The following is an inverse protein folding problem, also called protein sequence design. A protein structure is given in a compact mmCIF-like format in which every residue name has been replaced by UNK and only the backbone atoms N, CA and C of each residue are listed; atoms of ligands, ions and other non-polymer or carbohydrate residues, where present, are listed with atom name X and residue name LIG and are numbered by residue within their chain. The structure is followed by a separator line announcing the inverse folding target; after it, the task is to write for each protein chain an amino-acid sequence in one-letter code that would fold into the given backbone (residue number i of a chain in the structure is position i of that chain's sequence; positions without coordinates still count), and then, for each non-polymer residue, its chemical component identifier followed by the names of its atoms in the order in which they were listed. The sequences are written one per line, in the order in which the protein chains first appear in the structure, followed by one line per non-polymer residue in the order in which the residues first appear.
data_IF_653233578472
#
_entry.id   IF_653233578472
#
_cell.length_a   1.000
_cell.length_b   1.000
_cell.length_c   1.000
_cell.angle_alpha   90.00
_cell.angle_beta   90.00
_cell.angle_gamma   90.00
#
_symmetry.space_group_name_H-M   'P 1'
#
loop_
_entity.id
_entity.type
_entity.pdbx_description
1 polymer ?
#
# COMPACT_ATOMS: atom_id res chain seq x y z
N UNK A 1 5.49 27.25 -3.13
CA UNK A 1 6.41 27.06 -3.85
C UNK A 1 7.48 27.53 -4.28
N UNK A 2 8.58 26.50 -4.07
CA UNK A 2 10.04 27.10 -4.21
C UNK A 2 10.59 27.44 -5.40
N UNK A 3 9.93 27.00 -6.37
CA UNK A 3 10.31 27.32 -7.90
C UNK A 3 9.39 28.93 -8.45
N UNK A 4 8.98 29.18 -7.24
CA UNK A 4 8.49 30.86 -7.81
C UNK A 4 9.13 31.87 -7.52
N UNK A 5 10.33 31.14 -6.75
CA UNK A 5 11.66 32.06 -6.57
C UNK A 5 12.72 32.22 -8.22
N UNK A 6 12.65 33.41 -8.88
CA UNK A 6 13.38 33.69 -9.79
C UNK A 6 14.63 32.91 -10.03
N UNK A 7 15.50 33.14 -9.24
CA UNK A 7 17.54 32.96 -8.40
C UNK A 7 16.72 31.37 -8.56
N UNK A 8 16.73 30.83 -7.61
CA UNK A 8 16.24 29.29 -7.44
C UNK A 8 16.03 28.41 -8.91
N UNK A 9 15.31 28.87 -9.45
CA UNK A 9 14.71 28.60 -11.00
C UNK A 9 15.79 28.63 -11.63
N UNK A 10 16.51 29.52 -12.03
CA UNK A 10 17.91 30.14 -12.70
C UNK A 10 19.23 29.13 -11.94
N UNK A 11 19.31 28.83 -11.21
CA UNK A 11 20.43 28.41 -10.17
C UNK A 11 20.07 26.56 -10.79
N UNK A 12 18.77 26.00 -10.67
CA UNK A 12 18.49 24.70 -10.80
C UNK A 12 18.62 24.93 -12.50
N UNK A 13 18.30 25.41 -12.95
CA UNK A 13 18.14 25.57 -14.83
C UNK A 13 19.92 25.27 -15.14
N UNK A 14 20.26 26.53 -14.72
CA UNK A 14 22.16 26.36 -14.90
C UNK A 14 22.62 25.11 -14.27
N UNK A 15 22.58 24.17 -13.14
CA UNK A 15 22.57 23.07 -12.38
C UNK A 15 22.34 22.15 -13.86
N UNK A 16 20.96 21.94 -14.41
CA UNK A 16 20.76 21.08 -15.40
C UNK A 16 21.66 21.27 -16.63
N UNK A 17 21.72 22.02 -17.09
CA UNK A 17 22.06 22.61 -18.67
C UNK A 17 24.12 22.43 -18.70
N UNK A 18 24.45 22.43 -17.31
CA UNK A 18 26.03 22.26 -16.52
C UNK A 18 26.15 20.88 -16.64
N UNK A 19 25.40 20.25 -16.22
CA UNK A 19 25.31 18.69 -15.60
C UNK A 19 24.87 17.31 -16.30
N UNK A 20 23.74 17.75 -16.58
CA UNK A 20 22.49 16.91 -17.05
C UNK A 20 22.02 16.32 -18.39
N UNK A 21 22.44 15.59 -19.02
CA UNK A 21 22.49 15.25 -20.70
C UNK A 21 20.67 14.90 -20.88
N UNK A 22 20.03 13.91 -19.66
CA UNK A 22 18.59 13.90 -20.18
C UNK A 22 17.91 13.47 -18.80
N UNK A 23 16.62 13.58 -19.05
CA UNK A 23 15.79 13.35 -18.00
C UNK A 23 14.77 12.30 -18.02
N UNK A 24 14.98 10.68 -17.25
CA UNK A 24 13.94 9.63 -17.72
C UNK A 24 12.96 9.92 -16.05
N UNK A 25 11.99 9.85 -16.24
CA UNK A 25 10.45 9.81 -15.26
C UNK A 25 10.13 9.37 -15.49
N UNK A 26 10.01 7.93 -14.25
CA UNK A 26 9.03 6.77 -14.14
C UNK A 26 7.97 6.94 -13.76
N UNK A 27 6.84 6.78 -13.92
CA UNK A 27 5.59 7.23 -12.96
C UNK A 27 5.05 8.45 -13.09
N UNK A 28 5.35 8.93 -13.92
CA UNK A 28 4.82 10.54 -14.55
C UNK A 28 3.50 10.95 -13.99
N UNK A 29 2.67 9.69 -13.63
CA UNK A 29 1.30 10.40 -13.68
C UNK A 29 0.78 10.19 -11.68
N UNK A 30 1.77 10.17 -11.15
CA UNK A 30 2.00 10.14 -9.58
C UNK A 30 2.81 11.66 -9.45
N UNK A 31 3.25 12.22 -10.43
CA UNK A 31 3.66 13.60 -9.85
C UNK A 31 2.76 14.96 -9.35
N UNK A 32 3.44 15.17 -8.52
CA UNK A 32 3.15 16.69 -7.87
C UNK A 32 2.68 17.98 -8.43
N UNK A 33 2.48 18.85 -8.03
CA UNK A 33 3.09 20.37 -9.14
C UNK A 33 4.62 20.63 -8.75
N UNK A 34 5.21 20.25 -7.61
CA UNK A 34 6.86 20.75 -7.58
C UNK A 34 7.59 19.72 -9.08
N UNK A 35 7.18 18.26 -8.44
CA UNK A 35 7.84 17.32 -9.70
C UNK A 35 7.59 17.78 -11.39
N UNK A 36 6.35 18.13 -11.51
CA UNK A 36 6.11 18.81 -12.94
C UNK A 36 6.79 19.86 -13.48
N UNK A 37 6.85 20.88 -12.50
CA UNK A 37 7.47 22.34 -12.42
C UNK A 37 9.20 22.21 -12.81
N UNK A 38 9.98 21.11 -11.71
CA UNK A 38 11.21 20.26 -12.35
C UNK A 38 11.29 19.92 -13.82
N UNK A 39 10.40 19.37 -14.49
CA UNK A 39 10.43 18.85 -15.71
C UNK A 39 10.31 19.81 -16.79
N UNK A 40 9.17 20.79 -16.18
CA UNK A 40 9.12 21.74 -16.89
C UNK A 40 10.58 22.29 -16.72
N UNK A 41 11.28 23.01 -15.61
CA UNK A 41 12.65 23.36 -16.00
C UNK A 41 13.59 22.87 -16.90
N UNK A 42 13.88 21.34 -16.57
CA UNK A 42 14.49 20.53 -17.22
C UNK A 42 14.58 20.73 -19.22
N UNK A 43 13.20 20.86 -19.20
CA UNK A 43 13.12 20.89 -21.05
C UNK A 43 13.61 22.20 -21.20
N UNK A 44 13.14 23.53 -20.42
CA UNK A 44 13.51 25.11 -20.99
C UNK A 44 15.40 24.92 -20.78
N UNK A 45 15.69 23.99 -20.11
CA UNK A 45 17.34 23.58 -19.83
C UNK A 45 17.81 22.83 -21.06
N UNK A 46 17.23 22.63 -22.00
CA UNK A 46 17.59 21.85 -23.14
C UNK A 46 17.75 20.24 -22.96
N UNK A 47 17.49 19.75 -21.92
CA UNK A 47 17.64 17.59 -21.87
C UNK A 47 16.89 17.67 -22.48
N UNK A 48 16.90 16.04 -23.15
CA UNK A 48 16.40 15.25 -23.80
C UNK A 48 15.68 14.26 -22.42
N UNK A 49 14.15 14.57 -22.84
CA UNK A 49 13.36 14.07 -21.51
C UNK A 49 12.76 12.69 -22.11
N UNK A 50 12.55 11.73 -21.44
CA UNK A 50 11.61 10.78 -21.22
C UNK A 50 10.87 10.46 -19.85
N UNK A 51 9.32 10.65 -20.75
CA UNK A 51 8.25 10.40 -19.08
C UNK A 51 7.85 9.23 -19.46
N UNK A 52 7.21 7.89 -18.47
CA UNK A 52 6.64 6.66 -18.48
C UNK A 52 5.71 6.99 -17.49
N UNK A 53 4.34 6.21 -17.77
CA UNK A 53 3.62 5.74 -16.51
C UNK A 53 2.36 5.83 -17.42
N UNK A 54 1.52 5.32 -16.58
CA UNK A 54 0.09 4.80 -16.76
C UNK A 54 -0.95 5.13 -16.11
N UNK A 55 -1.77 6.40 -17.12
CA UNK A 55 -3.01 6.86 -16.18
C UNK A 55 -3.79 6.17 -15.56
N UNK A 56 -4.09 4.88 -15.53
CA UNK A 56 -5.05 4.11 -14.76
C UNK A 56 -4.34 3.56 -13.43
N UNK A 57 -3.09 4.01 -13.34
CA UNK A 57 -2.47 3.57 -12.06
C UNK A 57 -2.01 4.67 -11.39
N UNK A 58 -2.39 5.77 -11.16
CA UNK A 58 -2.47 6.54 -10.62
C UNK A 58 -3.24 6.81 -9.40
N UNK A 59 -2.83 6.72 -8.30
CA UNK A 59 -3.09 6.38 -7.13
C UNK A 59 -2.76 7.29 -5.77
N UNK A 60 -1.73 7.97 -6.35
CA UNK A 60 -0.68 9.06 -5.31
C UNK A 60 -1.86 10.50 -4.76
N UNK A 61 -3.21 10.98 -5.21
CA UNK A 61 -3.54 12.11 -4.76
C UNK A 61 -3.68 12.38 -3.87
N UNK A 62 -3.67 11.55 -2.77
CA UNK A 62 -3.63 12.14 -1.54
C UNK A 62 -2.78 12.61 -1.28
N UNK A 63 -1.22 12.52 -1.61
CA UNK A 63 -0.03 12.62 -1.53
C UNK A 63 0.03 14.13 -2.08
N UNK A 64 -0.85 14.77 -3.07
CA UNK A 64 -0.53 15.78 -4.23
C UNK A 64 -0.02 15.89 -5.23
N UNK A 65 0.02 14.43 -5.78
CA UNK A 65 -0.08 13.78 -7.17
C UNK A 65 -1.39 14.59 -8.34
N UNK A 66 -1.17 15.01 -9.49
CA UNK A 66 -1.54 15.65 -10.47
C UNK A 66 -1.83 15.21 -11.32
N UNK A 67 -2.45 13.35 -11.94
CA UNK A 67 -2.54 13.26 -12.97
C UNK A 67 -3.05 14.16 -14.37
N UNK A 68 -4.03 14.83 -13.93
CA UNK A 68 -4.91 15.58 -14.58
C UNK A 68 -3.63 16.73 -15.51
N UNK A 69 -3.06 17.03 -14.95
CA UNK A 69 -1.92 17.97 -15.30
C UNK A 69 -0.93 17.48 -16.25
N UNK A 70 -0.87 16.18 -16.24
CA UNK A 70 0.10 15.52 -17.03
C UNK A 70 -0.13 15.66 -18.56
N UNK A 71 -1.27 15.73 -19.29
CA UNK A 71 -1.84 15.75 -20.67
C UNK A 71 -1.71 17.49 -20.92
N UNK A 72 -1.59 18.27 -20.04
CA UNK A 72 -1.68 19.36 -20.64
C UNK A 72 0.68 19.83 -20.64
N UNK A 73 1.05 19.43 -19.50
CA UNK A 73 2.28 19.02 -19.37
C UNK A 73 3.26 18.52 -20.75
N UNK A 74 2.42 17.12 -21.36
CA UNK A 74 2.89 16.75 -22.90
C UNK A 74 2.51 18.04 -24.21
N UNK A 75 1.26 18.60 -23.82
CA UNK A 75 0.64 19.26 -25.37
C UNK A 75 1.37 20.38 -25.23
N UNK A 76 2.00 21.16 -23.95
CA UNK A 76 2.87 22.25 -24.34
C UNK A 76 4.41 22.09 -24.29
N UNK A 77 4.79 21.16 -23.63
CA UNK A 77 6.43 20.37 -24.22
C UNK A 77 6.67 20.01 -25.74
N UNK A 78 5.26 19.59 -26.30
CA UNK A 78 5.34 19.38 -27.70
C UNK A 78 5.79 17.67 -27.56
N UNK A 79 5.81 16.65 -26.53
CA UNK A 79 6.10 15.36 -26.15
C UNK A 79 5.02 14.04 -27.49
N UNK A 80 6.43 13.68 -28.20
CA UNK A 80 5.67 12.11 -29.22
C UNK A 80 5.34 11.70 -27.89
N UNK A 81 4.13 10.35 -28.08
CA UNK A 81 3.65 10.10 -27.49
C UNK A 81 3.82 8.10 -27.97
N UNK A 82 4.00 6.88 -27.14
CA UNK A 82 4.40 5.85 -27.90
C UNK A 82 3.77 4.94 -26.66
N UNK A 83 2.81 4.63 -27.40
CA UNK A 83 1.80 3.18 -26.48
C UNK A 83 2.29 1.93 -26.46
N UNK A 84 2.72 1.15 -25.16
CA UNK A 84 2.96 0.05 -25.33
C UNK A 84 1.64 -1.18 -24.95
N UNK A 85 0.98 -1.55 -26.48
CA UNK A 85 0.23 -2.48 -26.27
C UNK A 85 0.83 -3.69 -25.65
N UNK A 86 1.39 -4.33 -25.41
CA UNK A 86 1.34 -5.19 -25.26
C UNK A 86 2.00 -5.66 -23.75
N UNK A 87 1.33 -6.08 -22.98
CA UNK A 87 2.22 -6.52 -21.76
C UNK A 87 2.67 -7.86 -21.20
N UNK A 88 4.02 -7.91 -20.49
CA UNK A 88 4.89 -8.99 -20.23
C UNK A 88 4.62 -9.85 -18.86
N UNK A 89 3.76 -9.27 -18.38
CA UNK A 89 3.47 -9.76 -17.00
C UNK A 89 2.17 -10.86 -16.83
N UNK A 90 1.01 -11.28 -17.94
CA UNK A 90 -0.09 -12.19 -18.11
C UNK A 90 0.61 -13.19 -18.62
N UNK A 91 2.06 -13.85 -18.48
CA UNK A 91 2.29 -14.98 -19.48
C UNK A 91 1.38 -16.26 -19.50
N UNK A 92 0.86 -16.20 -20.46
CA UNK A 92 0.09 -17.53 -21.14
C UNK A 92 -1.13 -17.46 -20.16
N UNK A 93 -1.90 -16.27 -20.03
CA UNK A 93 -2.87 -16.31 -19.51
C UNK A 93 -3.76 -15.70 -20.13
N UNK A 94 -4.74 -15.97 -20.76
CA UNK A 94 -6.10 -15.58 -21.84
C UNK A 94 -6.71 -14.85 -20.65
N UNK A 95 -7.15 -15.62 -19.80
CA UNK A 95 -8.40 -15.28 -19.06
C UNK A 95 -8.34 -13.53 -18.15
N UNK A 96 -6.75 -13.73 -17.80
CA UNK A 96 -6.33 -12.39 -17.29
C UNK A 96 -5.58 -10.81 -18.05
N UNK A 97 -5.09 -11.23 -19.21
CA UNK A 97 -5.15 -10.90 -20.66
C UNK A 97 -6.03 -10.59 -21.01
N UNK A 98 -7.53 -10.92 -20.92
CA UNK A 98 -9.29 -10.58 -21.44
C UNK A 98 -9.63 -9.51 -20.50
N UNK A 99 -9.62 -9.66 -19.02
CA UNK A 99 -9.45 -9.18 -17.84
C UNK A 99 -9.02 -7.37 -18.34
N UNK A 100 -7.81 -7.96 -18.25
CA UNK A 100 -6.69 -6.42 -18.08
C UNK A 100 -7.52 -5.67 -19.39
N UNK A 101 -7.77 -6.16 -20.76
CA UNK A 101 -8.06 -5.41 -21.76
C UNK A 101 -9.51 -4.80 -21.43
N UNK A 102 -10.29 -5.38 -20.87
CA UNK A 102 -12.03 -5.45 -20.78
C UNK A 102 -11.54 -4.20 -20.04
N UNK A 103 -11.24 -3.86 -18.43
CA UNK A 103 -10.96 -3.04 -17.97
C UNK A 103 -10.37 -1.34 -18.44
N UNK A 104 -9.24 -1.67 -19.23
CA UNK A 104 -8.77 -0.73 -20.09
C UNK A 104 -9.75 0.09 -20.94
N UNK A 105 -10.63 -1.08 -21.32
CA UNK A 105 -11.72 -0.31 -22.40
C UNK A 105 -12.94 0.04 -21.75
N UNK A 106 -13.02 0.06 -20.51
CA UNK A 106 -14.23 0.24 -20.10
C UNK A 106 -14.90 -0.29 -19.75
N UNK A 107 -15.46 -1.57 -20.44
CA UNK A 107 -15.83 -2.54 -20.84
C UNK A 107 -16.74 -2.96 -19.22
N UNK A 108 -17.80 -3.91 -19.53
CA UNK A 108 -18.48 -4.48 -18.40
C UNK A 108 -17.74 -5.81 -17.89
N UNK A 109 -17.17 -5.77 -16.46
CA UNK A 109 -16.85 -6.90 -16.28
C UNK A 109 -17.28 -7.72 -14.82
N UNK A 110 -17.48 -9.22 -15.15
CA UNK A 110 -17.71 -9.69 -13.44
C UNK A 110 -16.81 -10.71 -13.41
N UNK A 111 -16.10 -10.60 -12.09
CA UNK A 111 -15.43 -11.56 -11.66
C UNK A 111 -15.54 -12.92 -11.15
N UNK A 112 -14.50 -14.53 -11.03
CA UNK A 112 -14.99 -15.36 -10.86
C UNK A 112 -14.75 -15.00 -9.25
N UNK A 113 -15.86 -15.77 -8.07
CA UNK A 113 -15.55 -15.83 -7.05
C UNK A 113 -14.80 -16.79 -6.81
N UNK A 114 -13.99 -17.01 -6.02
CA UNK A 114 -13.38 -17.66 -4.84
C UNK A 114 -12.92 -17.69 -3.32
N UNK A 115 -12.07 -18.30 -2.60
CA UNK A 115 -11.50 -18.73 -1.42
C UNK A 115 -10.58 -17.94 -1.29
N UNK A 116 -10.28 -17.60 -0.11
CA UNK A 116 -8.91 -16.70 0.45
C UNK A 116 -7.80 -18.01 -0.40
N UNK A 117 -7.59 -19.54 0.16
CA UNK A 117 -6.56 -20.41 0.27
C UNK A 117 -6.27 -20.28 -1.25
N UNK A 118 -7.26 -19.76 -2.22
CA UNK A 118 -6.65 -20.03 -4.08
C UNK A 118 -6.21 -18.58 -4.52
N UNK A 119 -5.28 -17.71 -3.35
CA UNK A 119 -4.74 -16.60 -3.90
C UNK A 119 -3.07 -16.18 -3.01
N UNK A 120 -2.48 -15.66 -4.04
CA UNK A 120 -1.09 -15.40 -3.25
C UNK A 120 -1.58 -14.16 -2.09
N UNK A 121 -2.48 -13.24 -2.44
CA UNK A 121 -2.46 -11.96 -2.02
C UNK A 121 -3.56 -11.71 -1.84
N UNK A 122 -4.73 -11.53 -0.76
CA UNK A 122 -6.13 -10.71 -1.05
C UNK A 122 -5.41 -8.51 -0.62
N UNK A 123 -6.33 -8.39 -2.15
CA UNK A 123 -6.58 -6.65 -2.04
C UNK A 123 -7.48 -6.48 -1.61
N UNK A 124 -7.46 -5.30 -1.08
CA UNK A 124 -8.83 -4.18 -1.06
C UNK A 124 -8.90 -2.99 -1.02
N UNK A 125 -9.50 -1.64 -1.69
CA UNK A 125 -9.44 -0.13 -1.38
C UNK A 125 -9.49 -0.09 -0.04
N UNK A 126 -9.84 -0.44 0.88
CA UNK A 126 -9.90 -0.35 2.65
C UNK A 126 -9.07 -1.23 3.70
N UNK A 127 -8.41 -1.28 4.55
CA UNK A 127 -7.63 -2.22 5.34
C UNK A 127 -9.35 -2.53 6.16
N UNK A 128 -10.72 -1.95 6.79
CA UNK A 128 -11.38 -2.39 7.16
C UNK A 128 -11.64 -3.47 6.69
N UNK A 129 -12.01 -3.60 5.55
CA UNK A 129 -12.59 -4.85 4.39
C UNK A 129 -11.72 -6.13 4.35
N UNK A 130 -10.68 -6.12 4.74
CA UNK A 130 -9.43 -7.21 5.37
C UNK A 130 -9.94 -7.62 6.64
N UNK A 131 -9.71 -6.56 6.96
CA UNK A 131 -9.86 -7.35 8.48
C UNK A 131 -11.61 -7.55 8.73
N UNK A 132 -12.46 -7.50 8.28
CA UNK A 132 -13.76 -7.99 8.34
C UNK A 132 -14.03 -9.17 7.57
N UNK A 133 -12.91 -9.69 6.81
CA UNK A 133 -12.82 -10.83 5.68
C UNK A 133 -12.52 -11.71 6.13
N UNK A 134 -12.27 -12.98 5.53
CA UNK A 134 -11.86 -14.15 6.20
C UNK A 134 -10.62 -14.12 6.76
N UNK A 135 -10.86 -15.27 7.89
CA UNK A 135 -9.98 -15.66 8.78
C UNK A 135 -8.49 -15.94 8.45
N UNK A 136 -8.05 -16.42 7.56
CA UNK A 136 -7.25 -16.45 6.82
C UNK A 136 -6.47 -15.35 6.41
N UNK A 137 -7.50 -14.67 5.97
CA UNK A 137 -6.47 -13.47 5.76
C UNK A 137 -6.34 -12.39 6.51
N UNK A 138 -4.84 -12.41 6.96
CA UNK A 138 -4.13 -11.70 7.63
C UNK A 138 -3.49 -10.00 7.03
N UNK A 139 -4.31 -8.93 7.48
CA UNK A 139 -3.82 -7.37 7.06
C UNK A 139 -2.66 -7.45 7.25
N UNK A 140 -1.55 -6.38 6.40
CA UNK A 140 -0.53 -6.02 6.84
C UNK A 140 -0.38 -4.63 7.60
N UNK A 141 -1.71 -4.01 7.93
CA UNK A 141 -1.14 -2.77 8.94
C UNK A 141 -2.83 -2.98 9.31
N UNK A 142 -2.48 -2.45 11.13
CA UNK A 142 -3.80 -2.48 11.99
C UNK A 142 -3.73 -0.88 12.73
N UNK A 143 -4.69 -0.37 12.62
CA UNK A 143 -5.11 1.03 13.26
C UNK A 143 -6.20 0.77 13.94
N UNK A 144 -6.03 0.60 14.96
CA UNK A 144 -7.08 0.52 16.26
C UNK A 144 -7.13 2.20 16.83
N UNK A 145 -8.48 2.28 17.11
CA UNK A 145 -9.18 3.55 17.40
C UNK A 145 -8.74 4.23 18.75
N UNK A 146 -7.76 3.68 19.13
CA UNK A 146 -7.88 4.13 20.57
C UNK A 146 -6.45 4.77 20.95
N UNK A 147 -5.63 5.14 19.58
CA UNK A 147 -4.75 5.96 20.05
C UNK A 147 -3.22 5.86 19.96
N UNK A 148 -1.97 6.75 19.76
CA UNK A 148 -0.75 6.55 18.94
C UNK A 148 -0.29 5.43 19.49
N UNK A 149 0.34 5.53 20.55
CA UNK A 149 0.85 4.45 21.32
C UNK A 149 0.26 2.94 21.32
N UNK A 150 -1.16 2.44 21.25
CA UNK A 150 -1.73 1.21 20.90
C UNK A 150 -1.67 1.14 19.74
N UNK A 151 -1.97 1.59 18.76
CA UNK A 151 -1.34 1.98 17.23
C UNK A 151 0.17 1.28 17.13
N UNK A 152 0.49 2.09 17.68
CA UNK A 152 2.78 1.52 17.73
C UNK A 152 2.82 0.01 18.19
N UNK A 153 1.89 -0.18 19.45
CA UNK A 153 2.24 -1.75 19.95
C UNK A 153 1.29 -2.55 19.63
N UNK A 154 0.31 -2.42 18.82
CA UNK A 154 -0.27 -3.45 17.88
C UNK A 154 -0.03 -3.53 16.55
N UNK A 155 0.92 -2.36 15.95
CA UNK A 155 1.23 -2.75 14.96
C UNK A 155 2.95 -3.45 15.01
N UNK A 156 4.10 -3.14 16.11
CA UNK A 156 5.09 -4.10 16.82
C UNK A 156 4.44 -5.93 16.90
N UNK A 157 3.11 -5.93 17.45
CA UNK A 157 2.44 -7.42 17.25
C UNK A 157 2.42 -7.97 16.06
N UNK A 158 1.65 -7.05 15.23
CA UNK A 158 1.59 -7.50 14.02
C UNK A 158 2.74 -7.49 13.33
N UNK A 159 3.57 -7.11 13.44
CA UNK A 159 4.97 -7.08 12.40
C UNK A 159 5.78 -8.27 13.26
N UNK A 160 5.92 -9.41 14.41
CA UNK A 160 6.22 -10.23 14.70
C UNK A 160 5.22 -11.31 13.70
N UNK A 161 4.32 -11.55 13.98
CA UNK A 161 3.19 -11.94 13.15
C UNK A 161 3.82 -12.28 11.46
N UNK A 162 3.57 -11.30 11.11
CA UNK A 162 3.65 -10.93 9.56
C UNK A 162 4.81 -11.74 9.27
N UNK A 163 6.31 -11.15 9.97
CA UNK A 163 7.67 -11.57 9.68
C UNK A 163 7.64 -13.26 10.07
N UNK A 164 7.20 -13.75 10.82
CA UNK A 164 7.12 -15.31 11.01
C UNK A 164 6.51 -15.86 10.19
N UNK A 165 5.05 -15.34 9.59
CA UNK A 165 4.46 -16.01 8.65
C UNK A 165 4.83 -15.80 7.27
N UNK A 166 5.78 -14.44 6.89
CA UNK A 166 5.59 -14.31 5.43
C UNK A 166 6.64 -13.60 5.26
N UNK A 167 7.56 -13.77 6.11
CA UNK A 167 9.19 -13.22 6.01
C UNK A 167 9.23 -11.63 5.52
N UNK A 168 7.64 -10.99 5.99
CA UNK A 168 7.89 -10.02 5.26
C UNK A 168 7.38 -9.06 7.06
N UNK A 169 7.75 -7.82 6.66
CA UNK A 169 7.31 -6.67 8.00
C UNK A 169 5.76 -6.10 7.93
N UNK A 170 5.19 -6.04 8.85
CA UNK A 170 4.39 -5.44 8.84
C UNK A 170 4.49 -3.45 8.39
N UNK A 171 2.85 -3.03 8.16
CA UNK A 171 2.89 -1.70 7.43
C UNK A 171 3.00 -0.51 8.54
N UNK A 172 3.96 0.28 8.33
CA UNK A 172 4.08 1.23 8.83
C UNK A 172 4.97 1.27 10.14
N UNK A 173 5.77 -0.16 10.20
CA UNK A 173 6.96 -0.55 11.36
C UNK A 173 7.78 0.89 12.09
N UNK A 174 8.52 1.33 11.01
CA UNK A 174 9.04 2.36 11.05
C UNK A 174 8.50 3.52 11.99
N UNK A 175 7.44 3.80 11.37
CA UNK A 175 6.26 4.69 12.33
C UNK A 175 6.01 4.71 13.38
N UNK A 176 5.81 3.27 13.64
CA UNK A 176 5.51 3.07 14.79
C UNK A 176 6.61 2.95 16.22
N UNK A 177 8.02 2.47 15.64
CA UNK A 177 9.16 2.33 16.04
C UNK A 177 9.52 3.58 16.55
N UNK A 178 9.53 4.60 15.38
CA UNK A 178 9.05 5.93 15.76
C UNK A 178 8.31 7.19 16.85
N UNK A 179 7.27 6.20 17.10
CA UNK A 179 6.30 6.51 17.87
C UNK A 179 6.69 6.21 19.34
N UNK A 180 7.55 5.02 19.15
CA UNK A 180 7.70 4.19 20.66
C UNK A 180 9.18 5.22 20.82
N UNK A 181 9.75 5.81 19.95
CA UNK A 181 11.16 5.81 20.44
C UNK A 181 12.27 4.80 20.08
N UNK A 182 11.90 4.02 19.66
CA UNK A 182 12.56 2.64 19.26
C UNK A 182 13.52 2.76 17.93
N UNK A 183 14.44 3.50 17.50
CA UNK A 183 15.05 3.60 16.36
C UNK A 183 16.68 2.82 16.45
N UNK A 184 16.76 2.37 17.36
CA UNK A 184 18.12 1.65 17.61
C UNK A 184 17.64 -0.01 17.76
N UNK A 185 18.53 -0.69 16.68
CA UNK A 185 17.93 -1.74 16.03
C UNK A 185 17.84 -2.89 17.59
N UNK A 186 19.19 -2.57 18.53
CA UNK A 186 19.73 -3.47 19.77
C UNK A 186 18.70 -3.34 20.66
N UNK A 187 17.68 -2.36 20.47
CA UNK A 187 16.39 -2.07 21.50
C UNK A 187 15.44 -2.58 20.98
N UNK A 188 15.26 -2.60 19.42
CA UNK A 188 14.42 -3.54 18.86
C UNK A 188 14.24 -4.75 18.81
N UNK A 189 15.55 -5.09 18.99
CA UNK A 189 15.97 -6.80 18.81
C UNK A 189 15.72 -7.73 20.14
N UNK A 190 15.80 -6.40 21.60
CA UNK A 190 15.61 -7.11 22.90
C UNK A 190 13.92 -7.04 22.75
N UNK A 191 12.72 -6.00 22.54
CA UNK A 191 11.55 -6.18 22.17
C UNK A 191 11.04 -7.45 21.90
N UNK A 192 11.74 -8.10 21.03
CA UNK A 192 10.73 -9.20 20.24
C UNK A 192 10.59 -10.23 20.81
N UNK A 193 11.64 -10.73 21.76
CA UNK A 193 11.09 -12.02 22.80
C UNK A 193 9.68 -11.47 23.59
N UNK A 194 9.31 -10.36 23.63
CA UNK A 194 8.44 -9.73 24.72
C UNK A 194 7.18 -9.80 23.85
N UNK A 195 7.56 -9.00 23.02
CA UNK A 195 6.09 -9.03 21.61
C UNK A 195 5.54 -10.63 20.93
N UNK A 196 6.78 -11.36 20.93
CA UNK A 196 6.51 -12.87 20.33
C UNK A 196 5.41 -13.97 21.94
N UNK A 197 5.99 -13.78 23.06
CA UNK A 197 5.04 -14.08 24.09
C UNK A 197 3.91 -13.56 24.13
N UNK A 198 3.97 -12.44 23.91
CA UNK A 198 2.55 -11.69 23.95
C UNK A 198 1.52 -12.61 22.78
N UNK A 199 2.16 -12.92 21.68
CA UNK A 199 1.34 -13.72 20.70
C UNK A 199 1.17 -15.09 20.93
N UNK A 200 2.34 -15.49 21.42
CA UNK A 200 1.98 -17.16 21.89
C UNK A 200 0.68 -17.15 22.93
N UNK A 201 0.89 -16.36 24.04
CA UNK A 201 -0.30 -16.04 24.97
C UNK A 201 -1.50 -15.70 24.42
N UNK A 202 -1.62 -14.89 23.25
CA UNK A 202 -2.88 -14.88 22.95
C UNK A 202 -3.33 -15.86 21.75
N UNK A 203 -2.47 -16.53 21.44
CA UNK A 203 -2.57 -17.53 21.05
C UNK A 203 -3.57 -18.70 21.65
N UNK A 204 -2.45 -18.86 22.96
CA UNK A 204 -2.81 -19.43 24.28
C UNK A 204 -4.75 -19.43 24.69
N UNK A 205 -5.35 -18.09 24.16
CA UNK A 205 -6.58 -18.33 24.87
C UNK A 205 -6.74 -17.50 25.87
N UNK A 206 -5.15 -16.63 26.77
CA UNK A 206 -4.98 -15.99 27.46
C UNK A 206 -5.66 -14.36 27.88
N UNK A 207 -6.38 -14.06 28.39
CA UNK A 207 -6.87 -12.92 28.25
C UNK A 207 -6.25 -11.83 28.42
N UNK A 208 -6.66 -10.92 27.19
CA UNK A 208 -6.12 -9.88 26.60
C UNK A 208 -6.21 -8.59 27.17
N UNK A 209 -6.63 -8.38 28.30
CA UNK A 209 -6.30 -7.59 29.46
C UNK A 209 -5.25 -7.43 29.92
N UNK A 210 -4.85 -8.73 30.64
CA UNK A 210 -4.00 -9.20 31.57
C UNK A 210 -3.12 -9.34 30.62
N UNK A 211 -2.66 -9.44 29.50
CA UNK A 211 -1.62 -9.22 28.13
C UNK A 211 -1.13 -7.99 28.13
N UNK A 212 -1.95 -7.05 27.41
CA UNK A 212 -2.14 -6.01 27.16
C UNK A 212 -1.39 -4.79 28.15
N UNK A 213 -1.91 -4.96 29.55
CA UNK A 213 -0.94 -4.59 31.01
C UNK A 213 0.45 -4.94 31.08
N UNK A 214 0.62 -6.40 30.66
CA UNK A 214 2.27 -6.73 31.02
C UNK A 214 2.76 -6.05 29.94
N UNK A 215 2.46 -5.88 28.17
CA UNK A 215 2.84 -5.60 27.25
C UNK A 215 2.95 -3.53 27.68
N UNK A 216 2.25 -3.09 28.56
CA UNK A 216 2.27 -1.82 28.87
C UNK A 216 3.57 -1.93 29.81
N UNK A 217 3.39 -2.34 30.64
CA UNK A 217 4.70 -2.52 31.87
C UNK A 217 6.07 -2.94 30.87
N UNK A 218 5.78 -3.55 29.79
CA UNK A 218 7.89 -3.90 29.26
C UNK A 218 7.80 -2.53 28.47
N UNK A 219 7.01 -2.39 27.52
CA UNK A 219 7.24 -0.73 27.13
C UNK A 219 7.76 0.11 27.47
N UNK A 220 6.76 0.96 28.86
CA UNK A 220 7.45 1.63 29.56
C UNK A 220 8.45 1.45 30.38
N UNK A 221 9.19 0.04 30.48
CA UNK A 221 10.07 0.07 30.85
C UNK A 221 11.82 -0.18 29.64
N UNK A 222 11.15 -0.36 28.46
CA UNK A 222 12.17 -0.27 27.61
C UNK A 222 12.42 0.73 26.57
N UNK A 223 11.35 1.93 26.78
CA UNK A 223 11.06 2.73 25.91
C UNK A 223 10.86 4.13 26.63
N UNK A 224 11.34 5.44 26.26
CA UNK A 224 10.87 6.74 26.38
C UNK A 224 9.50 7.19 26.54
N UNK A 225 8.52 6.65 26.19
CA UNK A 225 7.19 6.78 26.18
C UNK A 225 6.67 6.05 27.18
N UNK A 226 5.41 7.26 28.20
CA UNK A 226 4.80 6.97 28.70
C UNK A 226 3.39 6.84 28.14
N UNK A 227 2.32 5.96 28.20
CA UNK A 227 0.94 5.86 27.93
C UNK A 227 0.38 6.82 28.88
N UNK A 228 -1.07 7.51 28.21
CA UNK A 228 -1.76 8.30 28.74
C UNK A 228 -2.72 7.11 29.27
N UNK A 229 -3.74 7.64 30.70
CA UNK A 229 -4.24 7.02 30.89
C UNK A 229 -5.74 5.56 30.31
N UNK A 230 -5.81 6.06 29.53
CA UNK A 230 -7.27 5.62 28.01
C UNK A 230 -5.97 5.00 27.21
N UNK A 231 -4.72 5.38 27.04
CA UNK A 231 -3.90 4.06 26.18
C UNK A 231 -3.59 3.06 27.26
N UNK A 232 -3.53 2.90 28.07
CA UNK A 232 -3.92 1.89 29.43
C UNK A 232 -5.11 0.40 28.84
N UNK A 233 -5.66 1.59 28.52
CA UNK A 233 -7.05 0.45 27.76
C UNK A 233 -6.73 -0.88 27.12
N UNK A 234 -7.21 -1.93 27.25
CA UNK A 234 -6.68 -2.71 26.01
C UNK A 234 -7.67 -2.99 24.96
N UNK A 235 -6.65 -2.82 23.22
CA UNK A 235 -7.57 -2.48 22.33
C UNK A 235 -8.10 -3.72 21.76
N UNK A 236 -9.54 -3.94 22.37
CA UNK A 236 -9.96 -5.20 22.54
C UNK A 236 -10.48 -5.64 21.01
N UNK A 237 -10.59 -4.99 19.87
CA UNK A 237 -10.86 -5.15 18.27
C UNK A 237 -9.39 -5.23 17.90
N UNK A 238 -8.48 -5.22 18.23
CA UNK A 238 -7.02 -5.47 17.51
C UNK A 238 -6.83 -6.98 17.95
N UNK A 239 -6.86 -6.85 19.58
CA UNK A 239 -6.91 -8.22 19.84
C UNK A 239 -7.26 -9.44 19.23
N UNK A 240 -8.89 -9.21 19.35
CA UNK A 240 -9.74 -10.49 19.02
C UNK A 240 -9.54 -10.30 17.64
N UNK A 241 -9.26 -9.33 16.88
CA UNK A 241 -8.50 -9.71 15.29
C UNK A 241 -7.57 -10.79 15.03
N UNK A 242 -6.43 -10.20 15.62
CA UNK A 242 -5.10 -11.23 16.12
C UNK A 242 -5.11 -12.72 16.39
N UNK A 243 -5.90 -12.54 17.14
CA UNK A 243 -6.26 -13.92 18.18
C UNK A 243 -6.94 -14.75 16.51
N UNK A 244 -8.03 -14.28 16.31
CA UNK A 244 -9.02 -15.14 15.54
C UNK A 244 -7.89 -15.35 14.10
N UNK A 245 -6.90 -14.50 13.77
CA UNK A 245 -5.53 -15.15 12.69
C UNK A 245 -4.65 -16.05 13.52
N UNK A 246 -4.07 -15.85 14.81
CA UNK A 246 -3.47 -16.86 14.98
C UNK A 246 -4.13 -18.13 15.69
N UNK A 247 -5.38 -18.06 15.62
CA UNK A 247 -6.10 -19.59 15.78
C UNK A 247 -6.16 -20.73 14.48
N UNK A 248 -5.80 -19.93 13.14
CA UNK A 248 -6.02 -20.23 12.19
C UNK A 248 -4.69 -20.74 11.53
N UNK A 249 -3.62 -19.56 12.00
CA UNK A 249 -1.89 -19.85 11.28
C UNK A 249 -1.90 -20.52 11.25
N UNK A 250 -1.88 -22.36 11.51
CA UNK A 250 -1.65 -23.29 11.35
C UNK A 250 -1.94 -23.68 9.72
N UNK A 251 -3.17 -23.18 9.34
CA UNK A 251 -4.06 -23.54 8.59
C UNK A 251 -2.99 -22.78 7.20
N UNK A 252 -2.17 -21.77 6.99
CA UNK A 252 -1.74 -21.49 6.04
C UNK A 252 -2.30 -19.81 5.48
N UNK A 253 -1.95 -18.44 6.57
CA UNK A 253 -2.67 -17.44 6.55
C UNK A 253 -2.09 -16.81 4.81
N UNK A 254 -3.20 -15.97 4.64
CA UNK A 254 -2.86 -15.23 3.22
C UNK A 254 -2.33 -13.73 3.51
N UNK A 255 -1.31 -12.82 3.38
CA UNK A 255 -1.20 -11.63 2.95
C UNK A 255 -2.62 -10.32 2.61
N UNK A 256 -3.09 -9.71 3.35
CA UNK A 256 -3.94 -8.97 2.87
C UNK A 256 -3.42 -7.31 3.00
N UNK A 257 -3.34 -6.63 1.96
CA UNK A 257 -2.68 -5.53 1.44
C UNK A 257 -3.89 -4.39 1.20
N UNK A 258 -3.15 -2.86 0.92
CA UNK A 258 -4.57 -2.04 0.31
C UNK A 258 -4.20 -2.28 -1.51
N UNK A 259 -4.73 -1.93 -2.38
CA UNK A 259 -4.98 -1.29 -3.82
C UNK A 259 -3.31 -0.50 -3.79
N UNK A 260 -2.95 0.36 -2.57
CA UNK A 260 -2.42 1.10 -2.84
C UNK A 260 -0.70 0.80 -2.78
N UNK A 261 -0.75 -0.30 -2.04
CA UNK A 261 0.58 -0.86 -1.63
C UNK A 261 0.46 -2.09 -2.27
N UNK A 262 0.01 -2.81 -3.44
CA UNK A 262 0.11 -3.10 -4.44
C UNK A 262 0.52 -2.77 -6.01
N UNK A 263 0.64 -1.10 -5.81
CA UNK A 263 0.86 -0.69 -6.76
C UNK A 263 2.40 -0.94 -7.19
N UNK A 264 3.05 -1.39 -8.23
CA UNK A 264 4.50 -1.90 -8.69
C UNK A 264 4.68 -3.41 -8.05
N UNK A 265 3.53 -4.34 -7.79
CA UNK A 265 3.96 -5.23 -7.60
C UNK A 265 3.22 -5.97 -8.32
N UNK A 266 3.40 -7.66 -7.64
CA UNK A 266 2.63 -8.55 -9.02
C UNK A 266 2.71 -10.02 -8.20
N UNK A 267 1.68 -10.72 -8.45
CA UNK A 267 1.30 -12.09 -8.17
C UNK A 267 0.71 -13.33 -9.10
N UNK A 268 1.01 -14.35 -8.86
CA UNK A 268 0.38 -15.13 -9.91
C UNK A 268 -1.24 -15.63 -9.82
N UNK A 269 -1.87 -15.14 -8.52
CA UNK A 269 -3.07 -15.15 -7.76
C UNK A 269 -3.02 -14.15 -7.32
N UNK A 270 -4.38 -13.34 -7.56
CA UNK A 270 -4.71 -11.82 -6.60
C UNK A 270 -6.02 -12.13 -6.33
N UNK A 271 -6.92 -12.34 -5.12
CA UNK A 271 -7.64 -11.90 -4.29
C UNK A 271 -8.27 -10.63 -4.53
N UNK A 272 -9.70 -10.27 -4.79
CA UNK A 272 -10.00 -8.71 -4.09
C UNK A 272 -11.14 -8.61 -3.80
N UNK A 273 -11.07 -8.36 -2.31
CA UNK A 273 -12.30 -7.98 -1.30
C UNK A 273 -12.88 -6.69 -2.04
N UNK A 274 -14.51 -7.42 -2.52
CA UNK A 274 -15.06 -6.04 -3.13
C UNK A 274 -16.07 -5.43 -2.38
N UNK A 275 -16.53 -4.72 -2.25
CA UNK A 275 -17.90 -4.10 -1.65
C UNK A 275 -18.70 -4.03 -2.81
N UNK A 276 -20.42 -4.25 -2.26
CA UNK A 276 -21.29 -4.59 -3.46
C UNK A 276 -21.49 -2.76 -4.52
N UNK A 277 -20.70 -1.48 -4.14
CA UNK A 277 -20.53 -0.97 -4.69
C UNK A 277 -19.29 -1.04 -5.86
N UNK A 278 -18.09 -1.38 -5.42
CA UNK A 278 -16.84 -1.73 -6.14
C UNK A 278 -17.85 -2.97 -7.47
N UNK A 279 -18.31 -4.11 -6.76
CA UNK A 279 -18.91 -5.29 -8.05
C UNK A 279 -20.01 -4.19 -8.71
N UNK A 280 -20.74 -3.34 -8.57
CA UNK A 280 -21.41 -2.21 -9.05
C UNK A 280 -20.90 -1.52 -10.52
N UNK A 281 -19.66 -0.92 -10.21
CA UNK A 281 -18.85 -0.21 -10.93
C UNK A 281 -18.30 -1.18 -11.89
N UNK A 282 -18.03 -2.47 -11.53
CA UNK A 282 -17.17 -3.14 -12.33
C UNK A 282 -18.44 -3.63 -13.39
N UNK A 283 -19.48 -4.39 -13.15
CA UNK A 283 -20.66 -3.94 -14.04
C UNK A 283 -20.93 -3.57 -15.55
N UNK A 284 -20.77 -1.72 -14.65
CA UNK A 284 -21.35 -0.87 -15.73
C UNK A 284 -19.63 -0.39 -16.67
N UNK A 285 -18.59 -0.40 -15.90
CA UNK A 285 -16.95 -0.15 -16.37
C UNK A 285 -16.32 0.69 -15.84
N UNK A 286 -15.43 1.18 -15.87
CA UNK A 286 -14.39 1.86 -15.12
C UNK A 286 -14.00 2.67 -15.98
N UNK A 287 -14.60 4.48 -15.53
CA UNK A 287 -14.01 5.45 -15.44
C UNK A 287 -12.71 6.14 -14.69
N UNK A 288 -11.65 5.68 -15.63
CA UNK A 288 -10.29 6.57 -15.00
C UNK A 288 -10.20 7.63 -14.89
N UNK A 289 -11.34 8.46 -14.81
CA UNK A 289 -10.93 10.23 -14.00
C UNK A 289 -11.44 9.75 -12.13
N UNK A 290 -11.75 8.60 -12.16
CA UNK A 290 -12.13 8.31 -10.65
C UNK A 290 -11.11 7.19 -10.05
N UNK A 291 -10.30 7.80 -9.18
CA UNK A 291 -9.71 7.17 -8.35
C UNK A 291 -9.63 5.99 -7.63
N UNK A 292 -11.01 5.79 -7.55
CA UNK A 292 -11.39 4.86 -7.05
C UNK A 292 -11.36 3.43 -8.05
N UNK A 293 -11.84 4.04 -8.94
CA UNK A 293 -11.60 2.67 -10.06
C UNK A 293 -10.61 2.58 -10.38
N UNK A 294 -9.77 3.49 -10.22
CA UNK A 294 -7.97 3.45 -11.06
C UNK A 294 -7.29 2.02 -9.84
N UNK A 295 -8.13 2.54 -8.55
CA UNK A 295 -7.68 1.58 -7.71
C UNK A 295 -8.01 -0.10 -7.64
N UNK A 296 -9.35 -0.02 -8.22
CA UNK A 296 -9.74 -1.33 -8.89
C UNK A 296 -9.01 -1.88 -10.03
N UNK A 297 -9.10 -0.97 -11.19
CA UNK A 297 -7.38 -1.54 -11.95
C UNK A 297 -6.43 -1.92 -11.76
N UNK A 298 -6.21 -1.46 -10.65
CA UNK A 298 -4.29 -1.35 -9.79
C UNK A 298 -4.57 -3.21 -9.74
N UNK A 299 -5.82 -2.66 -8.84
CA UNK A 299 -6.30 -4.74 -7.85
C UNK A 299 -6.11 -5.53 -8.80
N UNK A 300 -6.91 -5.32 -10.16
CA UNK A 300 -7.26 -6.81 -10.96
C UNK A 300 -6.33 -6.57 -11.94
N UNK A 301 -5.25 -6.09 -11.86
CA UNK A 301 -3.87 -5.87 -12.64
C UNK A 301 -2.64 -6.67 -12.22
N UNK A 302 -2.84 -6.81 -11.20
CA UNK A 302 -1.45 -7.31 -10.25
C UNK A 302 -1.14 -8.48 -10.46
N UNK A 303 -2.54 -9.88 -10.38
CA UNK A 303 -2.20 -10.58 -11.07
C UNK A 303 -1.94 -11.50 -12.46
N UNK A 304 -0.67 -12.20 -12.43
CA UNK A 304 -0.11 -12.69 -13.94
C UNK A 304 -1.06 -13.78 -14.10
N UNK A 305 -1.83 -14.41 -13.40
CA UNK A 305 -2.77 -15.57 -14.08
C UNK A 305 -4.10 -15.87 -13.94
N UNK A 306 -4.34 -15.09 -12.51
CA UNK A 306 -6.15 -14.92 -12.55
C UNK A 306 -6.14 -14.27 -11.45
N UNK A 307 -6.84 -12.72 -11.35
CA UNK A 307 -7.61 -12.31 -10.25
C UNK A 307 -9.15 -12.59 -10.04
N UNK A 308 -9.38 -12.98 -8.47
CA UNK A 308 -10.95 -13.25 -8.05
C UNK A 308 -11.31 -12.49 -7.07
N UNK A 309 -13.00 -12.50 -7.12
CA UNK A 309 -13.53 -11.95 -5.59
C UNK A 309 -13.41 -12.66 -4.90
N UNK A 310 -13.09 -12.40 -3.88
CA UNK A 310 -12.64 -13.26 -2.23
C UNK A 310 -13.46 -12.55 -1.38
#
# INVERSE_FOLDING_TARGET
MALRVEDIRASVMAYFAATIRSLLVDEVYDANDLDLGVIHLAADAGLVITLVGDPWQALYGFRGARPESVPRLLSRLGFERSELQTSFRWRGSTAQTLLAHQLRRRERTVLPTGVAGDVDVVLARKWKLLWEADTHILPLAVRPKTGQFQEAVCTLLLNELAQSTFGRPAVDVIDARTSLGVMESDTFAELRPHLRSALERLAGRGDPATIWTDLVATMVTMTPVEPSEGQKRTPRAAFANLRTRLEVAHEGLIPGMTCHQAKGREWDRVGVRLEEADAAVLRRGLDPADEAHRALYVALTRARHLSLAV
#
